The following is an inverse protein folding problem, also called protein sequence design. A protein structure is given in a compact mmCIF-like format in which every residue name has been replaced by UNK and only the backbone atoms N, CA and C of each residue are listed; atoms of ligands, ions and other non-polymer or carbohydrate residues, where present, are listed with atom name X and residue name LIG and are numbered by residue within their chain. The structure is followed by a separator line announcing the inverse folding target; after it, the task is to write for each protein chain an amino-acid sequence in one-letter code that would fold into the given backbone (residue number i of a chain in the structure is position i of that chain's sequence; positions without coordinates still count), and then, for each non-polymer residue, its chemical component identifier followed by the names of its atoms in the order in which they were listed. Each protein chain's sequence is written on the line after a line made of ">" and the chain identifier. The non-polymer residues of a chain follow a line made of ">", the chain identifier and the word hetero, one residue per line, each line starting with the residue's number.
data_IF_672831060705
#
_entry.id   IF_672831060705
#
_cell.length_a   1.000
_cell.length_b   1.000
_cell.length_c   1.000
_cell.angle_alpha   90.00
_cell.angle_beta   90.00
_cell.angle_gamma   90.00
#
_symmetry.space_group_name_H-M   'P 1'
#
loop_
_entity.id
_entity.type
_entity.pdbx_description
1 polymer ?
#
# COMPACT_ATOMS: atom_id res chain seq x y z
N UNK A 1 -26.67 64.26 -4.43
CA UNK A 1 -25.86 64.29 -3.44
C UNK A 1 -25.51 62.93 -2.81
N UNK A 2 -24.60 62.10 -3.42
CA UNK A 2 -23.29 61.60 -2.46
C UNK A 2 -23.32 61.00 -1.21
N UNK A 3 -22.85 60.20 -1.06
CA UNK A 3 -21.68 59.17 -1.18
C UNK A 3 -21.97 57.39 -1.15
N UNK A 4 -21.46 56.65 -2.00
CA UNK A 4 -20.50 55.95 -1.45
C UNK A 4 -20.31 55.32 -0.11
N UNK A 5 -19.70 53.60 0.19
CA UNK A 5 -19.02 53.10 -0.39
C UNK A 5 -19.47 51.86 0.91
N UNK A 6 -19.09 50.46 0.67
CA UNK A 6 -18.08 49.50 -0.23
C UNK A 6 -18.38 47.85 -0.16
N UNK A 7 -18.19 47.38 -0.96
CA UNK A 7 -18.02 45.82 -1.48
C UNK A 7 -17.41 44.90 -0.58
N UNK A 8 -17.89 44.10 0.21
CA UNK A 8 -17.15 42.56 0.38
C UNK A 8 -17.27 41.26 -0.31
N UNK A 9 -17.01 41.29 -1.62
CA UNK A 9 -16.85 39.97 -2.14
C UNK A 9 -15.87 39.35 -1.47
N UNK A 10 -16.33 37.94 -0.99
CA UNK A 10 -15.88 36.36 -0.59
C UNK A 10 -15.92 35.66 -1.69
N UNK A 11 -14.13 35.81 -1.77
CA UNK A 11 -13.62 35.34 -3.26
C UNK A 11 -13.36 33.64 -2.45
N UNK A 12 -14.00 33.13 -2.77
CA UNK A 12 -13.48 31.28 -2.98
C UNK A 12 -11.71 30.72 -3.07
N UNK A 13 -11.17 30.99 -2.22
CA UNK A 13 -9.54 29.92 -2.07
C UNK A 13 -9.12 29.17 -1.29
N UNK A 14 -9.82 28.19 -2.15
CA UNK A 14 -9.86 27.05 -1.39
C UNK A 14 -8.15 26.50 -2.58
N UNK A 15 -6.95 26.40 -1.95
CA UNK A 15 -5.25 26.47 -2.79
C UNK A 15 -5.51 25.08 -3.64
N UNK A 16 -4.69 25.69 -4.35
CA UNK A 16 -3.87 24.74 -5.38
C UNK A 16 -2.20 24.60 -4.54
N UNK A 17 -2.26 23.03 -4.21
CA UNK A 17 -1.23 22.36 -4.19
C UNK A 17 -0.69 22.37 -5.35
N UNK A 18 0.72 22.99 -5.48
CA UNK A 18 2.04 23.09 -5.75
C UNK A 18 2.75 21.72 -6.30
N UNK A 19 2.62 20.85 -7.32
CA UNK A 19 4.05 20.00 -6.68
C UNK A 19 5.16 20.22 -7.75
N UNK A 20 5.40 21.44 -8.08
CA UNK A 20 6.37 21.84 -8.20
C UNK A 20 7.59 21.73 -7.97
N UNK A 21 7.57 21.69 -6.30
CA UNK A 21 8.69 21.39 -5.16
C UNK A 21 8.95 20.03 -5.15
N UNK A 22 8.29 19.23 -5.43
CA UNK A 22 8.37 17.83 -5.27
C UNK A 22 9.29 17.02 -6.68
N UNK A 23 8.55 17.16 -7.83
CA UNK A 23 9.47 16.91 -9.22
C UNK A 23 10.87 17.32 -8.88
N UNK A 24 11.13 19.08 -8.15
CA UNK A 24 12.34 19.32 -8.11
C UNK A 24 13.73 18.46 -7.11
N UNK A 25 12.76 18.30 -5.98
CA UNK A 25 13.52 17.14 -4.77
C UNK A 25 13.62 15.85 -5.72
N UNK A 26 12.95 15.14 -6.23
CA UNK A 26 13.03 13.90 -6.97
C UNK A 26 14.54 13.89 -7.67
N UNK A 27 13.89 14.79 -8.59
CA UNK A 27 15.34 15.14 -9.96
C UNK A 27 16.20 15.54 -9.54
N UNK A 28 16.54 16.67 -8.23
CA UNK A 28 17.63 16.99 -7.49
C UNK A 28 18.48 15.70 -6.84
N UNK A 29 18.18 14.99 -5.86
CA UNK A 29 18.51 14.05 -5.68
C UNK A 29 19.28 12.70 -6.38
N UNK A 30 18.39 12.52 -7.64
CA UNK A 30 19.11 11.34 -8.37
C UNK A 30 20.01 12.51 -9.50
N UNK A 31 19.97 13.57 -9.40
CA UNK A 31 21.70 14.32 -10.17
C UNK A 31 22.86 14.23 -8.99
N UNK A 32 22.61 14.27 -7.76
CA UNK A 32 23.44 14.81 -6.46
C UNK A 32 24.10 13.02 -6.57
N UNK A 33 23.33 12.37 -6.79
CA UNK A 33 23.55 11.12 -6.69
C UNK A 33 25.03 10.26 -7.95
N UNK A 34 25.02 11.03 -8.50
CA UNK A 34 26.49 11.03 -9.94
C UNK A 34 27.28 11.04 -9.42
N UNK A 35 27.99 11.63 -8.66
CA UNK A 35 29.49 12.53 -8.10
C UNK A 35 30.29 11.23 -7.53
N UNK A 36 30.22 10.11 -7.69
CA UNK A 36 31.46 9.28 -7.33
C UNK A 36 31.31 8.28 -8.58
N UNK A 37 32.59 8.54 -9.30
CA UNK A 37 32.88 7.84 -10.61
C UNK A 37 33.41 6.01 -9.92
N UNK A 38 32.61 5.25 -9.98
CA UNK A 38 33.61 4.12 -10.32
C UNK A 38 34.78 3.64 -11.37
N UNK A 39 35.95 3.66 -10.92
CA UNK A 39 36.95 3.41 -11.65
C UNK A 39 36.80 1.83 -12.20
N UNK A 40 36.83 1.49 -13.50
CA UNK A 40 37.27 -0.11 -14.18
C UNK A 40 35.95 -0.40 -14.63
N UNK A 41 35.81 -0.41 -16.11
CA UNK A 41 35.63 -1.22 -17.02
C UNK A 41 36.17 -1.16 -18.46
N UNK A 42 37.48 -0.83 -18.85
CA UNK A 42 37.70 -0.67 -20.25
C UNK A 42 36.88 -1.05 -20.71
N UNK A 43 35.67 -1.01 -21.42
CA UNK A 43 35.36 -1.89 -22.77
C UNK A 43 35.52 -0.67 -23.87
N UNK A 44 35.97 -1.45 -25.13
CA UNK A 44 36.24 -1.18 -26.09
C UNK A 44 35.35 -0.20 -26.77
N UNK A 45 35.99 1.20 -26.86
CA UNK A 45 34.98 3.03 -27.81
C UNK A 45 34.90 2.20 -29.17
N UNK A 46 33.88 1.85 -29.30
CA UNK A 46 33.02 1.95 -30.11
C UNK A 46 31.45 3.01 -29.57
N UNK A 47 31.65 4.10 -30.63
CA UNK A 47 30.88 5.19 -30.85
C UNK A 47 29.34 4.33 -30.51
N UNK A 48 28.56 4.72 -29.30
CA UNK A 48 27.33 4.30 -29.28
C UNK A 48 26.39 5.01 -29.62
N UNK A 49 26.34 5.03 -31.52
CA UNK A 49 25.52 6.32 -32.25
C UNK A 49 24.77 5.49 -32.53
N UNK A 50 24.79 4.08 -31.81
CA UNK A 50 22.55 3.53 -32.06
C UNK A 50 22.17 3.61 -30.57
N UNK A 51 21.75 4.90 -29.84
CA UNK A 51 21.20 4.90 -28.49
C UNK A 51 20.11 5.66 -30.15
N UNK A 52 19.29 4.62 -30.45
CA UNK A 52 18.40 5.10 -31.52
C UNK A 52 16.99 6.08 -30.69
N UNK A 53 16.54 7.03 -31.52
CA UNK A 53 15.83 8.19 -30.19
C UNK A 53 14.87 7.87 -29.66
N UNK A 54 15.21 7.45 -28.23
CA UNK A 54 14.28 7.54 -27.50
C UNK A 54 13.35 8.75 -27.19
N UNK A 55 11.58 8.34 -26.80
CA UNK A 55 10.92 9.49 -27.35
C UNK A 55 10.98 10.59 -26.08
N UNK A 56 10.79 11.27 -26.52
CA UNK A 56 11.34 12.92 -25.90
C UNK A 56 10.69 12.44 -24.26
N UNK A 57 9.69 11.96 -23.89
CA UNK A 57 9.18 11.59 -22.66
C UNK A 57 10.38 11.01 -21.79
N UNK A 58 10.56 10.05 -22.63
CA UNK A 58 11.88 8.69 -22.23
C UNK A 58 13.51 9.37 -21.83
N UNK A 59 13.31 10.66 -22.65
CA UNK A 59 14.62 11.33 -22.01
C UNK A 59 15.00 12.06 -21.51
N UNK A 60 13.63 12.80 -20.74
CA UNK A 60 13.10 13.94 -19.78
C UNK A 60 12.79 13.01 -18.52
N UNK A 61 12.01 11.94 -18.43
CA UNK A 61 11.61 11.29 -17.37
C UNK A 61 12.86 10.93 -16.48
N UNK A 62 12.71 10.92 -15.03
CA UNK A 62 13.43 10.85 -13.92
C UNK A 62 13.87 9.16 -13.94
N UNK A 63 14.75 8.39 -13.59
CA UNK A 63 15.20 7.18 -13.67
C UNK A 63 14.11 6.18 -12.79
N UNK A 64 14.17 6.96 -11.25
CA UNK A 64 13.16 6.33 -10.65
C UNK A 64 11.46 6.75 -10.90
N UNK A 65 10.72 5.78 -11.24
CA UNK A 65 9.13 5.79 -10.88
C UNK A 65 8.45 6.41 -9.88
N UNK A 66 7.69 6.65 -10.52
CA UNK A 66 6.43 7.52 -9.34
C UNK A 66 5.04 6.26 -9.73
N UNK A 67 4.49 6.01 -8.36
CA UNK A 67 3.32 5.28 -8.58
C UNK A 67 2.60 6.64 -7.37
N UNK A 68 1.55 7.10 -8.10
CA UNK A 68 0.37 7.38 -7.08
C UNK A 68 -0.73 6.68 -7.12
N UNK A 69 -1.33 6.37 -5.88
CA UNK A 69 -2.48 6.09 -5.61
C UNK A 69 -3.81 7.35 -6.11
N UNK A 70 -4.30 6.85 -6.68
CA UNK A 70 -5.73 7.57 -7.01
C UNK A 70 -6.98 6.96 -6.50
N UNK A 71 -7.54 8.56 -5.81
CA UNK A 71 -9.13 7.97 -5.49
C UNK A 71 -9.84 9.30 -5.29
N UNK A 72 -10.62 9.72 -4.34
CA UNK A 72 -11.92 10.86 -4.89
C UNK A 72 -11.04 12.15 -5.28
N UNK A 73 -10.07 12.61 -4.68
CA UNK A 73 -9.54 14.05 -4.88
C UNK A 73 -8.53 14.10 -5.95
N UNK A 74 -8.82 12.73 -6.72
CA UNK A 74 -7.33 12.37 -8.14
C UNK A 74 -8.22 11.97 -9.12
N UNK A 75 -8.99 10.88 -8.86
CA UNK A 75 -9.83 9.83 -10.07
C UNK A 75 -10.50 10.85 -11.26
N UNK A 76 -10.24 12.01 -11.90
CA UNK A 76 -10.61 12.57 -12.88
C UNK A 76 -9.71 13.31 -13.83
N UNK A 77 -10.21 13.29 -14.65
CA UNK A 77 -9.32 13.20 -15.73
C UNK A 77 -8.21 14.67 -15.89
N UNK A 78 -9.14 16.01 -15.42
CA UNK A 78 -7.85 17.26 -14.97
C UNK A 78 -7.19 16.86 -14.08
N UNK A 79 -7.22 16.40 -13.03
CA UNK A 79 -6.41 15.97 -12.22
C UNK A 79 -5.35 14.90 -12.23
N UNK A 80 -5.77 14.11 -12.96
CA UNK A 80 -4.77 12.76 -13.27
C UNK A 80 -4.30 12.73 -14.33
N UNK A 81 -4.50 13.98 -15.03
CA UNK A 81 -3.63 15.29 -16.21
C UNK A 81 -2.34 15.75 -15.43
N UNK A 82 -2.52 16.62 -14.57
CA UNK A 82 -1.58 17.58 -13.35
C UNK A 82 -0.91 16.16 -12.84
N UNK A 83 -1.31 15.22 -12.41
CA UNK A 83 -0.31 14.26 -11.80
C UNK A 83 0.89 13.34 -13.08
N UNK A 84 0.28 13.41 -14.44
CA UNK A 84 0.86 12.51 -15.35
C UNK A 84 2.32 13.98 -15.15
N UNK A 85 1.69 15.20 -15.63
CA UNK A 85 2.78 16.06 -16.35
C UNK A 85 3.55 15.95 -15.19
N UNK A 86 3.57 16.27 -13.51
CA UNK A 86 4.25 16.02 -12.51
C UNK A 86 5.02 15.08 -12.06
N UNK A 87 5.06 14.10 -12.93
CA UNK A 87 6.08 12.87 -13.00
C UNK A 87 5.35 11.56 -12.70
N UNK A 88 4.09 11.22 -12.44
CA UNK A 88 3.63 10.28 -12.62
C UNK A 88 3.46 8.84 -13.52
N UNK A 89 4.26 7.79 -13.09
CA UNK A 89 4.68 7.15 -14.23
C UNK A 89 3.21 5.47 -14.53
N UNK A 90 2.75 5.50 -12.90
CA UNK A 90 2.07 4.14 -12.43
C UNK A 90 0.70 5.00 -11.50
N UNK A 91 -0.59 4.44 -11.98
CA UNK A 91 -1.51 4.81 -11.10
C UNK A 91 -2.58 3.78 -10.19
N UNK A 92 -1.85 3.68 -8.70
CA UNK A 92 -2.25 2.68 -8.11
C UNK A 92 -3.79 3.39 -7.93
N UNK A 93 -5.05 1.65 -7.96
CA UNK A 93 -5.80 1.77 -7.38
C UNK A 93 -5.87 0.70 -5.73
N UNK A 94 -6.41 0.96 -5.35
CA UNK A 94 -6.31 0.39 -3.84
C UNK A 94 -7.97 -0.05 -3.45
N UNK A 95 -8.33 -1.22 -4.09
CA UNK A 95 -9.33 -1.82 -4.01
C UNK A 95 -9.70 -2.92 -2.58
N UNK A 96 -9.19 -2.89 -1.74
CA UNK A 96 -9.27 -2.35 -0.24
C UNK A 96 -10.43 -1.20 0.04
N UNK A 97 -10.69 -0.11 -0.76
CA UNK A 97 -11.53 1.24 -0.47
C UNK A 97 -12.39 1.29 -1.84
N UNK A 98 -13.68 1.75 -1.65
CA UNK A 98 -14.16 2.18 -2.45
C UNK A 98 -15.11 0.83 -3.54
N UNK A 99 -15.72 1.45 -4.11
CA UNK A 99 -16.56 0.61 -4.74
C UNK A 99 -16.41 0.31 -6.42
N UNK A 100 -16.44 -0.97 -6.64
CA UNK A 100 -16.27 -1.38 -8.24
C UNK A 100 -16.42 -0.26 -9.59
N UNK A 101 -17.39 0.37 -9.30
CA UNK A 101 -18.15 1.01 -9.95
C UNK A 101 -17.29 2.64 -10.06
N UNK A 102 -16.81 2.97 -9.21
CA UNK A 102 -15.70 4.29 -8.76
C UNK A 102 -14.56 3.97 -9.44
N UNK A 103 -13.58 2.67 -8.93
CA UNK A 103 -12.48 2.91 -10.15
C UNK A 103 -12.98 2.14 -11.52
N UNK A 104 -13.88 1.93 -12.19
CA UNK A 104 -13.84 1.98 -13.29
C UNK A 104 -13.72 3.25 -13.94
N UNK A 105 -14.68 4.34 -13.20
CA UNK A 105 -14.64 5.68 -13.29
C UNK A 105 -12.93 6.40 -14.04
N UNK A 106 -12.23 5.90 -12.72
CA UNK A 106 -11.26 6.34 -12.52
C UNK A 106 -9.68 5.94 -13.53
N UNK A 107 -10.00 4.49 -13.65
CA UNK A 107 -9.70 3.76 -14.62
C UNK A 107 -9.66 4.28 -16.12
N UNK A 108 -11.04 4.58 -16.98
CA UNK A 108 -11.26 5.48 -18.29
C UNK A 108 -10.71 7.17 -17.65
N UNK A 109 -11.05 7.65 -16.98
CA UNK A 109 -10.24 8.96 -16.22
C UNK A 109 -8.88 8.79 -16.80
N UNK A 110 -7.98 8.02 -16.46
CA UNK A 110 -6.22 7.84 -16.03
C UNK A 110 -6.06 7.45 -17.54
N UNK A 111 -6.62 6.32 -18.30
CA UNK A 111 -6.63 6.42 -19.93
C UNK A 111 -6.45 7.75 -21.14
N UNK A 112 -7.59 8.70 -20.66
CA UNK A 112 -7.66 9.90 -21.26
C UNK A 112 -6.62 10.27 -21.08
N UNK A 113 -6.61 11.11 -19.79
CA UNK A 113 -6.04 11.75 -19.58
C UNK A 113 -4.50 11.74 -19.78
N UNK A 114 -3.67 9.79 -19.81
CA UNK A 114 -2.87 9.42 -20.55
C UNK A 114 -2.58 9.76 -22.36
N UNK A 115 -3.90 9.57 -22.64
CA UNK A 115 -4.13 9.39 -24.14
C UNK A 115 -4.01 11.80 -24.73
N UNK A 116 -4.48 12.30 -23.68
CA UNK A 116 -4.95 14.04 -23.49
C UNK A 116 -2.99 14.13 -23.66
N UNK A 117 -1.93 13.49 -22.94
CA UNK A 117 -0.49 13.84 -22.31
C UNK A 117 0.46 13.41 -23.24
N UNK A 118 0.39 12.33 -23.81
CA UNK A 118 0.85 11.38 -24.75
C UNK A 118 1.75 10.80 -24.07
N UNK A 119 1.85 10.53 -22.37
CA UNK A 119 2.66 10.04 -21.35
C UNK A 119 1.77 8.59 -21.40
N UNK A 120 2.41 7.35 -21.84
CA UNK A 120 2.18 5.79 -21.38
C UNK A 120 2.32 5.55 -19.71
N UNK A 121 1.19 5.70 -19.13
CA UNK A 121 0.77 5.45 -17.61
C UNK A 121 0.22 4.39 -17.57
N UNK A 122 1.01 3.28 -16.59
CA UNK A 122 0.71 1.78 -15.94
C UNK A 122 -0.39 1.88 -15.22
N UNK A 123 -1.53 1.40 -14.95
CA UNK A 123 -2.66 1.03 -13.78
C UNK A 123 -2.49 -0.03 -12.81
N UNK A 124 -2.17 -0.46 -11.84
CA UNK A 124 -1.77 -1.16 -10.81
C UNK A 124 -3.21 -1.41 -10.17
N UNK A 125 -3.87 -2.70 -9.57
CA UNK A 125 -4.90 -2.82 -9.30
C UNK A 125 -4.67 -3.42 -7.68
N UNK A 126 -4.51 -2.79 -6.78
CA UNK A 126 -4.01 -3.24 -5.33
C UNK A 126 -4.84 -4.58 -4.74
N UNK A 127 -4.81 -5.56 -4.91
CA UNK A 127 -6.01 -6.51 -4.41
C UNK A 127 -5.95 -6.18 -2.91
N UNK A 128 -7.07 -6.21 -2.31
CA UNK A 128 -7.07 -7.08 -0.51
C UNK A 128 -6.20 -8.31 -0.24
N UNK A 129 -5.61 -8.29 0.76
CA UNK A 129 -5.30 -9.74 1.15
C UNK A 129 -5.95 -10.28 2.33
N UNK A 130 -6.02 -11.91 1.92
CA UNK A 130 -6.36 -12.57 2.71
C UNK A 130 -6.22 -11.90 4.91
N UNK A 131 -7.64 -11.62 5.26
CA UNK A 131 -7.15 -10.65 6.21
C UNK A 131 -8.13 -10.99 7.67
N UNK A 132 -8.07 -11.57 8.58
CA UNK A 132 -9.11 -11.35 9.90
C UNK A 132 -9.73 -10.47 10.23
N UNK A 133 -10.86 -10.35 10.50
CA UNK A 133 -11.95 -9.07 11.29
C UNK A 133 -12.66 -8.92 11.83
N UNK A 134 -12.96 -7.48 12.76
CA UNK A 134 -13.91 -8.03 13.74
C UNK A 134 -14.78 -7.74 13.60
N UNK A 135 -15.83 -9.12 14.22
CA UNK A 135 -17.09 -8.85 13.63
C UNK A 135 -18.24 -7.59 14.08
N UNK A 136 -19.18 -7.30 13.88
CA UNK A 136 -20.33 -6.00 14.18
C UNK A 136 -20.15 -6.14 15.74
N UNK A 137 -19.91 -4.78 16.12
CA UNK A 137 -20.19 -4.25 17.65
C UNK A 137 -21.58 -4.10 18.14
N UNK A 138 -21.67 -4.38 19.44
CA UNK A 138 -22.86 -4.73 20.06
C UNK A 138 -23.74 -3.29 19.76
N UNK A 139 -24.83 -2.80 19.23
CA UNK A 139 -25.36 -1.39 19.05
C UNK A 139 -25.69 -0.85 20.56
N UNK A 140 -26.09 -1.57 21.32
CA UNK A 140 -26.80 -1.35 22.65
C UNK A 140 -25.45 -1.19 23.48
N UNK A 141 -24.52 -1.34 23.72
CA UNK A 141 -23.04 -1.23 24.34
C UNK A 141 -22.00 -0.17 23.57
N UNK A 142 -22.58 0.22 22.05
CA UNK A 142 -21.60 0.87 21.28
C UNK A 142 -21.62 2.92 22.04
N UNK A 143 -20.30 3.15 21.69
CA UNK A 143 -20.04 4.45 22.35
C UNK A 143 -18.74 5.09 21.14
N UNK A 144 -19.70 5.95 21.21
CA UNK A 144 -18.81 7.53 20.25
C UNK A 144 -18.05 8.37 20.80
N UNK A 145 -16.24 7.72 20.32
CA UNK A 145 -15.59 8.60 20.40
C UNK A 145 -14.87 9.03 18.99
N UNK A 146 -14.89 10.67 19.44
CA UNK A 146 -14.19 11.40 18.26
C UNK A 146 -14.45 11.26 16.78
N UNK A 147 -16.39 11.36 16.70
CA UNK A 147 -16.99 11.25 15.72
C UNK A 147 -17.37 9.30 14.70
N UNK A 148 -16.37 8.66 16.17
CA UNK A 148 -16.23 6.93 15.38
C UNK A 148 -17.22 5.94 16.67
N UNK A 149 -17.56 5.04 16.20
CA UNK A 149 -18.59 4.23 16.74
C UNK A 149 -17.97 2.95 17.15
N UNK A 150 -17.76 2.11 18.04
CA UNK A 150 -17.49 1.03 18.43
C UNK A 150 -17.63 0.78 19.92
N UNK A 151 -16.98 -0.07 20.14
CA UNK A 151 -16.39 -0.19 22.18
C UNK A 151 -15.52 -0.52 22.58
N UNK A 152 -15.90 0.22 23.45
CA UNK A 152 -14.18 1.32 24.30
C UNK A 152 -14.02 -0.59 25.20
N UNK A 153 -12.55 -0.69 25.04
CA UNK A 153 -11.86 -1.46 26.26
C UNK A 153 -10.99 -0.68 26.76
N UNK A 154 -10.62 -1.00 27.79
CA UNK A 154 -9.49 -0.56 28.90
C UNK A 154 -8.13 -1.56 28.87
N UNK A 155 -6.72 -0.79 29.41
CA UNK A 155 -5.92 -2.07 29.70
C UNK A 155 -6.00 -2.64 30.82
N UNK A 156 -5.97 -3.90 30.91
CA UNK A 156 -5.84 -5.37 31.79
C UNK A 156 -7.40 -5.52 31.91
N UNK A 157 -8.05 -5.31 31.22
CA UNK A 157 -9.47 -6.24 30.73
C UNK A 157 -9.38 -7.37 29.99
N UNK A 158 -10.18 -8.30 30.36
CA UNK A 158 -10.42 -9.92 29.94
C UNK A 158 -10.67 -9.50 28.39
N UNK A 159 -10.79 -9.83 27.60
CA UNK A 159 -11.31 -10.45 26.12
C UNK A 159 -11.65 -11.69 25.80
N UNK A 160 -12.19 -11.85 24.79
CA UNK A 160 -12.18 -13.24 24.07
C UNK A 160 -12.98 -13.08 22.62
N UNK A 161 -11.90 -13.38 21.92
CA UNK A 161 -11.91 -13.40 20.52
C UNK A 161 -12.46 -14.84 20.06
N UNK A 162 -13.45 -15.09 19.03
CA UNK A 162 -14.62 -16.21 19.08
C UNK A 162 -14.50 -16.45 17.60
N UNK A 163 -14.68 -17.59 16.59
CA UNK A 163 -14.96 -18.06 15.75
C UNK A 163 -16.52 -18.07 15.42
N UNK A 164 -17.56 -17.94 16.83
CA UNK A 164 -18.64 -18.02 17.40
C UNK A 164 -19.35 -16.41 16.75
N UNK A 165 -20.14 -16.85 15.95
CA UNK A 165 -21.41 -15.63 15.25
C UNK A 165 -21.77 -14.62 16.56
N UNK A 166 -21.03 -13.76 17.28
CA UNK A 166 -21.85 -12.99 18.33
C UNK A 166 -21.17 -11.70 18.12
N UNK A 167 -22.35 -10.94 18.79
CA UNK A 167 -21.97 -9.16 18.79
C UNK A 167 -20.58 -8.76 19.33
N UNK A 168 -19.92 -7.93 18.83
CA UNK A 168 -18.44 -7.58 19.91
C UNK A 168 -18.91 -6.56 20.64
N UNK A 169 -18.67 -7.33 22.07
CA UNK A 169 -18.82 -6.17 23.52
C UNK A 169 -17.84 -5.88 23.87
N UNK A 170 -17.82 -5.15 25.28
CA UNK A 170 -16.58 -5.51 26.39
C UNK A 170 -15.64 -6.24 26.62
N UNK A 171 -16.31 -7.01 26.22
CA UNK A 171 -15.62 -8.92 26.97
C UNK A 171 -15.20 -9.87 25.95
N UNK A 172 -16.34 -9.86 24.70
CA UNK A 172 -15.95 -10.80 23.41
C UNK A 172 -15.86 -9.96 22.37
N UNK A 173 -15.76 -10.65 21.25
CA UNK A 173 -15.96 -10.31 19.77
C UNK A 173 -15.99 -11.57 18.68
N UNK A 174 -16.88 -11.54 17.78
CA UNK A 174 -16.47 -12.40 16.34
C UNK A 174 -15.12 -11.85 15.75
N UNK A 175 -14.65 -13.10 15.44
CA UNK A 175 -13.10 -12.68 14.50
C UNK A 175 -13.71 -13.59 13.00
N UNK A 176 -13.90 -13.13 12.22
CA UNK A 176 -14.11 -13.51 11.18
C UNK A 176 -12.92 -13.43 9.60
N UNK A 177 -12.71 -14.07 8.59
CA UNK A 177 -13.15 -15.67 8.36
C UNK A 177 -12.44 -16.58 9.90
N UNK A 178 -13.09 -17.97 9.60
CA UNK A 178 -12.58 -18.73 10.74
C UNK A 178 -11.22 -18.80 10.78
N UNK A 179 -10.30 -19.51 11.65
CA UNK A 179 -9.30 -19.86 11.51
C UNK A 179 -8.22 -19.14 12.57
N UNK A 180 -8.02 -17.74 12.74
CA UNK A 180 -7.05 -17.31 13.89
C UNK A 180 -6.90 -17.93 14.91
N UNK A 181 -7.75 -19.26 15.82
CA UNK A 181 -7.27 -19.52 16.98
C UNK A 181 -6.37 -21.09 16.67
N UNK A 182 -6.58 -21.33 15.11
CA UNK A 182 -5.25 -22.16 15.17
C UNK A 182 -3.82 -21.83 14.28
N UNK A 183 -3.85 -20.39 14.11
CA UNK A 183 -2.70 -19.64 13.89
C UNK A 183 -1.93 -19.57 14.71
N UNK A 184 -2.33 -18.66 16.22
CA UNK A 184 -2.47 -18.12 17.38
C UNK A 184 -1.78 -19.36 18.66
N UNK A 185 -0.95 -18.95 19.12
CA UNK A 185 -0.47 -19.33 20.21
C UNK A 185 -0.29 -18.79 21.47
N UNK A 186 -0.33 -19.19 23.27
CA UNK A 186 -0.18 -18.31 24.39
C UNK A 186 0.76 -17.62 24.24
N UNK A 187 0.54 -16.00 24.86
CA UNK A 187 1.60 -15.24 24.53
C UNK A 187 1.71 -14.30 23.11
N UNK A 188 1.27 -14.62 22.19
CA UNK A 188 1.40 -13.98 20.98
C UNK A 188 0.20 -12.49 21.49
N UNK A 189 0.73 -11.90 20.08
CA UNK A 189 -0.03 -10.70 20.16
C UNK A 189 -1.09 -10.86 19.32
N UNK A 190 -2.03 -9.85 19.19
CA UNK A 190 -3.20 -9.57 18.62
C UNK A 190 -3.22 -8.05 18.21
N UNK A 191 -3.69 -7.29 17.13
CA UNK A 191 -3.78 -6.21 16.84
C UNK A 191 -5.08 -6.06 16.43
N UNK A 192 -5.93 -4.81 16.68
CA UNK A 192 -6.70 -4.74 16.09
C UNK A 192 -6.96 -3.30 15.58
N UNK A 193 -7.33 -3.09 14.22
CA UNK A 193 -7.46 -1.65 13.91
C UNK A 193 -5.79 -1.46 13.41
N UNK A 194 -4.80 -1.87 12.81
CA UNK A 194 -3.50 -1.60 13.01
C UNK A 194 -3.02 -1.29 13.89
N UNK A 195 -3.17 -1.68 15.46
CA UNK A 195 -2.64 -1.91 16.86
C UNK A 195 -3.45 -0.60 17.42
N UNK A 196 -4.41 0.15 16.79
CA UNK A 196 -5.65 1.20 17.47
C UNK A 196 -5.75 0.07 19.32
N UNK A 197 -5.99 -1.02 19.15
CA UNK A 197 -6.08 -2.33 20.10
C UNK A 197 -4.78 -3.16 20.59
N UNK A 198 -4.26 -3.31 21.62
CA UNK A 198 -3.10 -4.39 21.45
C UNK A 198 -3.86 -5.30 22.37
N UNK A 199 -3.99 -6.88 22.20
CA UNK A 199 -4.30 -7.57 23.13
C UNK A 199 -2.84 -8.81 23.10
N UNK A 200 -2.91 -9.36 24.15
CA UNK A 200 -2.04 -10.37 24.14
C UNK A 200 -2.96 -11.90 24.83
N UNK A 201 -2.82 -12.90 24.36
CA UNK A 201 -3.14 -14.15 24.31
C UNK A 201 -2.81 -14.86 25.09
N UNK A 202 -3.79 -15.10 26.57
CA UNK A 202 -3.14 -15.76 27.61
C UNK A 202 -3.47 -17.56 27.36
N UNK A 203 -4.18 -17.62 26.46
CA UNK A 203 -5.19 -19.03 26.35
C UNK A 203 -5.64 -19.21 25.24
N UNK A 204 -5.79 -20.58 24.57
CA UNK A 204 -6.61 -20.64 22.73
C UNK A 204 -7.45 -22.00 23.82
N UNK A 205 -8.56 -22.30 23.60
CA UNK A 205 -9.05 -23.12 23.92
C UNK A 205 -10.80 -23.25 23.30
N UNK A 206 -10.20 -24.35 22.29
CA UNK A 206 -11.22 -24.71 21.26
C UNK A 206 -11.32 -23.14 19.95
N UNK A 207 -12.51 -23.19 19.46
CA UNK A 207 -12.37 -21.42 19.24
C UNK A 207 -12.46 -20.20 19.39
N UNK A 208 -12.28 -20.36 20.83
CA UNK A 208 -12.10 -18.90 21.53
C UNK A 208 -10.59 -18.78 21.79
N UNK A 209 -10.30 -17.43 22.58
CA UNK A 209 -9.10 -17.18 22.45
C UNK A 209 -8.94 -16.18 23.34
N UNK A 210 -8.21 -16.30 24.74
CA UNK A 210 -8.76 -15.70 25.59
C UNK A 210 -7.65 -14.89 25.70
N UNK A 211 -7.89 -13.54 26.03
CA UNK A 211 -6.55 -12.32 25.51
C UNK A 211 -6.76 -11.66 27.11
N UNK A 212 -5.67 -10.88 27.83
CA UNK A 212 -5.56 -9.70 28.22
C UNK A 212 -5.33 -8.46 27.45
N UNK A 213 -6.58 -7.12 27.24
CA UNK A 213 -6.13 -6.26 26.70
C UNK A 213 -4.47 -5.49 26.95
N UNK A 214 -3.63 -5.05 26.34
CA UNK A 214 -2.33 -4.90 26.88
C UNK A 214 -2.54 -2.77 26.17
N UNK A 215 -3.00 -2.56 25.47
CA UNK A 215 -3.39 -1.38 25.13
C UNK A 215 -4.85 -1.50 24.39
N UNK A 216 -5.51 -0.58 25.58
CA UNK A 216 -6.85 -0.38 25.50
C UNK A 216 -7.05 0.83 24.40
N UNK A 217 -8.80 0.82 23.84
CA UNK A 217 -9.06 1.52 22.54
C UNK A 217 -10.52 1.32 22.39
N UNK A 218 -10.43 1.92 20.52
CA UNK A 218 -12.21 1.23 20.68
C UNK A 218 -12.09 0.51 19.00
N UNK A 219 -12.59 -0.52 19.83
CA UNK A 219 -13.06 -1.47 18.49
C UNK A 219 -14.08 -1.76 17.44
N UNK A 220 -14.15 -1.16 16.88
CA UNK A 220 -15.04 -1.27 15.97
C UNK A 220 -15.34 -1.71 14.54
N UNK A 221 -16.48 -2.26 14.38
CA UNK A 221 -16.85 -3.19 13.23
C UNK A 221 -15.76 -3.19 12.03
N UNK A 222 -15.30 -4.20 11.56
CA UNK A 222 -14.86 -4.83 9.99
C UNK A 222 -13.57 -4.78 10.02
N UNK A 223 -12.70 -3.92 11.33
CA UNK A 223 -11.75 -3.61 11.30
C UNK A 223 -10.90 -5.11 11.18
N UNK A 224 -9.94 -4.56 10.77
CA UNK A 224 -8.54 -5.89 10.48
C UNK A 224 -8.33 -6.52 11.46
N UNK A 225 -8.12 -7.45 12.01
CA UNK A 225 -7.09 -8.37 13.25
C UNK A 225 -6.04 -8.60 12.91
N UNK A 226 -5.07 -8.94 13.34
CA UNK A 226 -3.89 -9.28 12.88
C UNK A 226 -3.13 -10.26 13.89
N UNK A 227 -2.00 -10.59 13.59
CA UNK A 227 -1.39 -11.62 14.89
C UNK A 227 0.26 -11.62 14.25
N UNK A 228 0.75 -10.64 14.72
CA UNK A 228 2.45 -10.27 13.99
C UNK A 228 3.11 -11.21 14.63
N UNK A 229 4.23 -11.89 13.31
CA UNK A 229 4.82 -13.25 13.34
C UNK A 229 3.98 -14.57 13.73
N UNK A 230 2.93 -14.54 13.33
CA UNK A 230 1.78 -15.67 13.37
C UNK A 230 0.85 -15.56 11.79
N UNK A 231 1.58 -16.28 10.75
CA UNK A 231 0.83 -16.35 9.42
C UNK A 231 -0.50 -16.98 9.74
N UNK A 232 -1.33 -15.93 9.18
CA UNK A 232 -2.56 -16.33 8.67
C UNK A 232 -2.75 -17.73 7.46
N UNK A 233 -3.42 -18.31 7.81
CA UNK A 233 -3.74 -19.74 7.35
C UNK A 233 -4.95 -20.00 6.40
N UNK A 234 -5.50 -18.39 6.31
CA UNK A 234 -6.86 -18.31 5.37
C UNK A 234 -6.64 -18.31 4.08
N UNK A 235 -7.60 -19.24 3.01
CA UNK A 235 -7.50 -18.97 2.17
C UNK A 235 -7.37 -17.68 1.09
N UNK A 236 -6.23 -17.48 0.47
CA UNK A 236 -5.89 -16.70 -0.70
C UNK A 236 -7.08 -16.17 -1.14
N UNK A 237 -8.05 -16.96 -2.00
CA UNK A 237 -9.26 -16.15 -2.48
C UNK A 237 -10.43 -15.48 -1.34
N UNK A 238 -9.98 -15.12 -0.74
CA UNK A 238 -11.35 -14.33 0.31
C UNK A 238 -12.67 -13.77 -0.84
N UNK A 239 -13.90 -13.54 -0.39
CA UNK A 239 -14.84 -12.61 -1.35
C UNK A 239 -14.43 -11.34 -1.34
N UNK A 240 -13.38 -10.81 -0.56
CA UNK A 240 -13.22 -9.69 -1.31
C UNK A 240 -12.14 -9.57 -1.85
N UNK A 241 -11.03 -10.88 -2.19
CA UNK A 241 -9.76 -10.91 -3.07
C UNK A 241 -10.41 -11.29 -4.49
N UNK A 242 -11.59 -11.87 -4.48
CA UNK A 242 -12.06 -12.58 -6.08
C UNK A 242 -12.55 -11.56 -6.34
N UNK A 243 -13.52 -10.84 -5.72
CA UNK A 243 -14.31 -9.77 -6.35
C UNK A 243 -13.46 -8.55 -6.85
N UNK A 244 -12.28 -8.20 -6.04
CA UNK A 244 -11.08 -7.59 -6.66
C UNK A 244 -10.49 -8.03 -7.65
N UNK A 245 -10.35 -9.34 -7.86
CA UNK A 245 -9.46 -9.84 -8.71
C UNK A 245 -10.07 -9.77 -10.56
N UNK A 246 -11.48 -10.00 -10.18
CA UNK A 246 -12.64 -9.85 -11.30
C UNK A 246 -12.62 -8.55 -12.15
N UNK A 247 -12.73 -7.61 -10.97
CA UNK A 247 -12.39 -6.27 -11.02
C UNK A 247 -11.16 -6.21 -12.04
N UNK A 248 -10.01 -6.35 -11.73
CA UNK A 248 -8.78 -6.42 -12.46
C UNK A 248 -8.84 -6.96 -13.55
N UNK A 249 -9.50 -8.12 -13.96
CA UNK A 249 -9.38 -8.48 -15.08
C UNK A 249 -10.24 -7.64 -16.15
N UNK A 250 -11.58 -7.55 -15.72
CA UNK A 250 -12.36 -6.53 -16.57
C UNK A 250 -11.49 -5.63 -17.02
N UNK A 251 -11.48 -4.53 -15.86
CA UNK A 251 -10.74 -3.43 -16.09
C UNK A 251 -9.18 -3.37 -17.37
N UNK A 252 -8.94 -4.80 -17.28
CA UNK A 252 -7.92 -4.69 -18.25
C UNK A 252 -6.60 -3.87 -17.79
N UNK A 253 -6.03 -4.03 -16.50
CA UNK A 253 -4.96 -3.59 -15.77
C UNK A 253 -3.73 -3.72 -16.36
N UNK A 254 -2.79 -2.96 -16.00
CA UNK A 254 -0.94 -3.87 -16.59
C UNK A 254 -0.37 -4.65 -15.40
N UNK A 255 -1.00 -3.96 -14.16
CA UNK A 255 -0.34 -5.04 -13.56
C UNK A 255 -1.21 -5.37 -12.00
N UNK A 256 -0.82 -6.33 -11.41
CA UNK A 256 -2.43 -6.81 -10.29
C UNK A 256 -0.70 -7.05 -8.92
N UNK A 257 -1.03 -5.95 -8.01
CA UNK A 257 -0.41 -5.87 -6.83
C UNK A 257 -1.38 -6.88 -5.81
N UNK A 258 -0.65 -7.63 -4.98
CA UNK A 258 -1.26 -8.94 -4.36
C UNK A 258 -0.69 -8.39 -2.54
N UNK A 259 -1.59 -8.29 -1.86
CA UNK A 259 -1.59 -7.74 -0.76
C UNK A 259 -1.07 -9.49 0.21
N UNK A 260 -0.59 -9.34 1.22
CA UNK A 260 -0.50 -10.60 1.84
C UNK A 260 0.03 -11.67 1.59
N UNK A 261 0.79 -11.91 0.32
CA UNK A 261 1.42 -13.19 -0.01
C UNK A 261 2.57 -13.66 0.59
N UNK A 262 2.40 -14.80 0.98
CA UNK A 262 3.34 -15.64 1.86
C UNK A 262 4.20 -16.47 1.15
N UNK A 263 4.07 -16.81 0.01
CA UNK A 263 5.01 -18.06 -0.53
C UNK A 263 4.64 -18.41 -1.71
N UNK A 264 5.36 -18.77 -2.67
CA UNK A 264 5.43 -19.26 -4.03
C UNK A 264 3.87 -19.75 -4.79
N UNK A 265 3.21 -20.72 -3.79
CA UNK A 265 1.86 -20.89 -3.85
C UNK A 265 0.55 -19.94 -4.60
N UNK A 266 0.75 -19.00 -3.36
CA UNK A 266 -0.52 -18.10 -3.58
C UNK A 266 -0.12 -16.97 -4.45
N UNK A 267 0.96 -17.05 -5.00
CA UNK A 267 1.53 -16.41 -6.21
C UNK A 267 1.41 -16.96 -7.65
N UNK A 268 1.08 -18.44 -7.72
CA UNK A 268 0.76 -19.53 -9.10
C UNK A 268 -0.20 -19.50 -9.08
N UNK A 269 -1.06 -19.24 -7.60
CA UNK A 269 -2.76 -19.95 -7.97
C UNK A 269 -3.62 -18.65 -8.52
N UNK A 270 -2.98 -17.35 -7.92
CA UNK A 270 -3.39 -16.18 -8.76
C UNK A 270 -2.98 -16.11 -10.10
N UNK A 271 -1.86 -16.40 -10.51
CA UNK A 271 -1.50 -16.60 -12.30
C UNK A 271 -2.26 -17.56 -12.58
N UNK A 272 -2.45 -18.65 -12.47
CA UNK A 272 -3.12 -19.64 -13.18
C UNK A 272 -5.00 -19.27 -13.09
N UNK A 273 -5.03 -18.46 -12.20
CA UNK A 273 -6.82 -17.92 -12.63
C UNK A 273 -6.86 -17.05 -13.18
N UNK A 274 -5.37 -15.31 -13.35
CA UNK A 274 -5.73 -14.77 -14.22
C UNK A 274 -4.89 -14.99 -15.53
N UNK A 275 -4.36 -16.60 -16.01
CA UNK A 275 -4.15 -16.80 -17.23
C UNK A 275 -5.44 -18.38 -17.59
N UNK A 276 -6.48 -17.81 -16.90
CA UNK A 276 -7.72 -18.56 -16.87
C UNK A 276 -8.54 -17.84 -17.78
N UNK A 277 -9.10 -17.01 -17.24
CA UNK A 277 -9.34 -15.76 -17.73
C UNK A 277 -8.93 -14.78 -18.80
N UNK A 278 -7.44 -15.38 -19.82
CA UNK A 278 -6.92 -15.18 -20.92
C UNK A 278 -6.22 -13.53 -20.63
N UNK A 279 -6.32 -13.25 -19.51
CA UNK A 279 -5.27 -12.03 -19.15
C UNK A 279 -3.87 -12.73 -18.71
N UNK A 280 -2.82 -11.56 -18.85
CA UNK A 280 -1.49 -11.85 -17.67
C UNK A 280 -1.04 -10.49 -17.79
N UNK A 281 -1.67 -9.91 -16.54
CA UNK A 281 -0.96 -8.21 -16.05
C UNK A 281 0.19 -9.55 -15.39
N UNK A 282 1.15 -8.15 -15.08
CA UNK A 282 2.15 -8.35 -14.09
C UNK A 282 2.06 -8.00 -12.61
N UNK A 283 2.79 -9.52 -11.85
CA UNK A 283 2.16 -9.87 -10.78
C UNK A 283 3.21 -8.47 -9.74
N UNK A 284 2.78 -7.89 -8.53
CA UNK A 284 3.61 -7.18 -7.96
C UNK A 284 3.15 -7.84 -6.41
N UNK A 285 4.12 -8.70 -5.70
CA UNK A 285 3.69 -9.53 -4.70
C UNK A 285 4.68 -8.31 -3.59
N UNK A 286 3.23 -8.16 -2.59
CA UNK A 286 3.68 -7.30 -1.15
C UNK A 286 4.45 -7.73 -0.57
N UNK A 287 5.54 -7.49 -0.03
CA UNK A 287 6.27 -8.05 1.36
C UNK A 287 5.76 -7.59 2.25
N UNK A 288 5.06 -7.69 2.94
CA UNK A 288 3.95 -6.93 4.27
C UNK A 288 4.32 -8.03 5.41
N UNK A 289 4.77 -9.06 5.56
CA UNK A 289 4.64 -9.93 6.63
C UNK A 289 6.14 -11.11 6.59
N UNK A 290 6.38 -11.22 8.04
CA UNK A 290 7.78 -12.01 8.20
C UNK A 290 7.70 -12.56 7.20
N UNK A 291 7.29 -14.16 7.11
CA UNK A 291 6.79 -14.95 6.37
C UNK A 291 7.38 -14.98 4.56
N UNK A 292 6.96 -13.70 4.36
CA UNK A 292 7.48 -13.04 2.84
C UNK A 292 8.74 -12.83 3.03
N UNK A 293 8.96 -12.50 4.09
CA UNK A 293 10.92 -12.23 3.97
C UNK A 293 11.32 -13.28 4.11
N UNK A 294 11.03 -14.02 5.01
CA UNK A 294 12.04 -14.94 4.64
C UNK A 294 11.73 -15.99 3.49
N UNK A 295 10.40 -16.10 2.93
CA UNK A 295 10.56 -16.86 1.81
C UNK A 295 10.72 -16.42 0.15
N UNK A 296 11.48 -14.55 0.59
CA UNK A 296 11.95 -13.94 -0.45
C UNK A 296 11.99 -14.33 -1.58
N UNK A 297 12.99 -15.37 -1.90
CA UNK A 297 14.03 -16.06 -2.76
C UNK A 297 13.22 -16.62 -3.90
N UNK A 298 12.26 -17.69 -3.27
CA UNK A 298 10.91 -18.12 -4.08
C UNK A 298 9.81 -17.33 -4.61
N UNK A 299 9.52 -15.99 -3.69
CA UNK A 299 8.48 -15.12 -4.24
C UNK A 299 8.91 -14.72 -5.12
N UNK A 300 10.37 -13.97 -5.36
CA UNK A 300 11.05 -13.78 -6.58
C UNK A 300 11.00 -14.25 -7.82
N UNK A 301 11.04 -15.64 -7.96
CA UNK A 301 11.42 -16.50 -8.97
C UNK A 301 10.05 -16.41 -9.44
N UNK A 302 8.75 -16.27 -8.71
CA UNK A 302 6.93 -16.30 -9.30
C UNK A 302 6.96 -14.99 -9.63
N UNK A 303 7.01 -13.70 -9.05
CA UNK A 303 6.04 -12.39 -9.49
C UNK A 303 7.40 -11.63 -10.21
N UNK A 304 6.81 -10.93 -11.00
CA UNK A 304 7.01 -10.06 -12.40
C UNK A 304 8.07 -8.84 -11.18
N UNK A 305 7.49 -7.98 -10.04
CA UNK A 305 8.16 -7.31 -9.60
C UNK A 305 7.52 -7.74 -7.99
N UNK A 306 8.68 -6.48 -7.34
CA UNK A 306 8.10 -6.32 -5.40
C UNK A 306 7.74 -5.72 -4.91
N UNK A 307 7.25 -5.25 -3.65
CA UNK A 307 7.07 -4.25 -3.29
C UNK A 307 7.18 -3.79 -1.64
N UNK A 308 7.82 -3.07 -1.28
CA UNK A 308 8.17 -3.38 -0.06
C UNK A 308 7.17 -2.18 0.76
N UNK A 309 6.24 -2.83 1.35
CA UNK A 309 5.27 -2.26 2.55
C UNK A 309 5.53 -2.00 3.46
N UNK A 310 6.50 -0.77 4.11
CA UNK A 310 6.71 -0.60 5.31
C UNK A 310 5.91 -0.59 6.31
N UNK A 311 5.06 -0.01 6.31
CA UNK A 311 3.83 0.02 7.21
C UNK A 311 3.33 -1.19 7.43
N UNK A 312 2.92 -1.89 7.03
CA UNK A 312 2.37 -3.96 7.23
C UNK A 312 3.88 -4.41 7.74
N UNK A 313 5.08 -3.79 7.01
CA UNK A 313 6.31 -4.73 7.80
C UNK A 313 6.40 -4.53 8.69
N UNK A 314 6.54 -3.17 9.28
CA UNK A 314 6.83 -2.44 10.77
C UNK A 314 5.87 -2.70 11.44
N UNK A 315 4.59 -3.60 11.59
CA UNK A 315 3.48 -4.06 12.16
C UNK A 315 4.01 -5.59 12.22
N UNK A 316 4.31 -5.83 11.91
CA UNK A 316 4.92 -7.48 11.77
C UNK A 316 6.40 -8.02 12.04
N UNK A 317 7.13 -7.30 12.30
CA UNK A 317 8.04 -7.14 12.75
C UNK A 317 8.91 -5.63 13.73
N UNK A 318 10.06 -5.93 14.45
CA UNK A 318 10.57 -5.31 15.03
C UNK A 318 10.92 -3.69 14.37
N UNK A 319 10.83 -2.80 14.44
CA UNK A 319 10.32 -1.55 13.85
C UNK A 319 11.89 -1.16 13.12
N UNK A 320 12.69 -1.00 13.54
CA UNK A 320 14.51 -0.93 13.82
C UNK A 320 14.55 -1.87 12.89
N UNK A 321 14.02 -3.28 12.02
CA UNK A 321 15.09 -4.10 11.28
C UNK A 321 14.11 -3.90 10.06
N UNK A 322 12.97 -2.77 9.89
CA UNK A 322 12.48 -2.78 8.38
C UNK A 322 13.83 -1.75 7.48
N UNK A 323 14.11 -1.08 7.97
CA UNK A 323 15.39 -0.63 7.09
C UNK A 323 16.42 -1.71 6.22
N UNK A 324 16.91 -2.22 7.22
CA UNK A 324 17.88 -3.00 6.94
C UNK A 324 16.77 -4.58 6.19
N UNK A 325 15.84 -5.07 6.45
CA UNK A 325 15.16 -5.62 5.77
C UNK A 325 15.01 -5.11 4.04
N UNK A 326 14.21 -3.88 4.19
CA UNK A 326 14.04 -2.91 2.84
C UNK A 326 15.31 -2.99 1.95
N UNK A 327 16.24 -2.64 2.22
CA UNK A 327 18.03 -2.81 2.01
C UNK A 327 18.16 -4.04 0.93
N UNK A 328 18.05 -5.12 1.79
CA UNK A 328 18.20 -6.76 1.33
C UNK A 328 17.14 -6.99 0.18
N UNK A 329 16.16 -6.37 0.75
CA UNK A 329 14.82 -6.72 -0.67
C UNK A 329 14.95 -6.25 -1.97
N UNK A 330 15.26 -4.74 -1.80
CA UNK A 330 15.94 -4.58 -3.14
C UNK A 330 17.14 -4.57 -3.93
N UNK A 331 18.03 -4.71 -2.81
CA UNK A 331 19.14 -6.00 -3.63
C UNK A 331 19.22 -6.71 -4.57
N UNK A 332 17.83 -8.36 -3.64
CA UNK A 332 17.77 -9.58 -3.96
C UNK A 332 17.10 -9.36 -5.62
N UNK A 333 15.79 -8.62 -5.03
CA UNK A 333 15.49 -8.02 -6.78
C UNK A 333 16.37 -7.26 -7.83
N UNK A 334 17.06 -6.26 -7.14
CA UNK A 334 18.00 -6.41 -8.43
C UNK A 334 18.82 -6.94 -9.13
N UNK A 335 19.22 -8.20 -8.10
CA UNK A 335 20.09 -9.14 -8.66
C UNK A 335 19.85 -10.47 -9.20
N UNK A 336 18.18 -10.01 -9.27
CA UNK A 336 17.34 -11.06 -10.64
C UNK A 336 16.68 -10.28 -11.19
N UNK A 337 16.72 -8.81 -11.44
CA UNK A 337 16.21 -7.89 -12.49
C UNK A 337 14.64 -7.83 -12.31
N UNK A 338 14.12 -8.21 -11.25
CA UNK A 338 12.47 -7.69 -10.55
C UNK A 338 12.25 -6.23 -10.45
N UNK A 339 11.70 -5.57 -11.03
CA UNK A 339 11.51 -4.62 -10.22
C UNK A 339 10.70 -4.37 -9.00
N UNK A 340 12.03 -3.30 -8.51
CA UNK A 340 11.28 -2.89 -6.77
C UNK A 340 10.45 -1.57 -6.54
N UNK A 341 9.24 -1.53 -5.92
CA UNK A 341 8.79 -0.18 -5.12
C UNK A 341 8.50 -0.30 -3.64
N UNK A 342 9.57 1.24 -3.77
CA UNK A 342 9.25 1.27 -2.43
C UNK A 342 7.80 2.10 -1.84
N UNK A 343 7.37 1.78 -0.96
CA UNK A 343 5.88 1.56 -0.72
C UNK A 343 5.33 2.13 0.86
N UNK A 344 4.43 2.76 1.35
CA UNK A 344 4.03 3.67 2.29
C UNK A 344 4.88 4.56 3.10
N UNK A 345 4.40 5.45 3.73
CA UNK A 345 5.27 6.55 4.84
C UNK A 345 6.06 6.90 4.07
N UNK A 346 6.31 7.44 2.97
CA UNK A 346 6.70 8.15 1.93
C UNK A 346 7.08 9.52 2.34
N UNK A 347 5.97 10.11 2.18
CA UNK A 347 5.27 11.80 2.44
C UNK A 347 4.58 12.29 2.99
N UNK A 348 3.69 11.51 3.86
CA UNK A 348 2.84 10.79 4.81
C UNK A 348 2.35 12.78 5.11
N UNK A 349 3.62 13.53 5.67
CA UNK A 349 3.17 15.09 6.06
C UNK A 349 2.64 15.74 5.44
N UNK A 350 2.64 15.32 3.79
CA UNK A 350 2.31 16.44 2.35
C UNK A 350 1.14 15.86 2.61
N UNK A 351 -0.04 15.19 3.00
CA UNK A 351 -1.24 15.41 3.11
C UNK A 351 -1.74 16.65 3.63
N UNK A 352 -1.09 17.27 4.61
CA UNK A 352 -1.60 17.85 5.70
C UNK A 352 -1.03 19.17 5.10
N UNK A 353 0.50 19.34 4.52
CA UNK A 353 1.06 20.73 4.24
C UNK A 353 1.78 20.36 2.99
N UNK A 354 1.78 21.62 2.44
CA UNK A 354 2.61 21.65 1.36
C UNK A 354 4.35 21.07 0.93
N UNK A 355 4.90 21.18 1.68
CA UNK A 355 6.13 20.59 1.42
C UNK A 355 6.43 19.15 2.49
N UNK A 356 7.82 18.21 2.31
CA UNK A 356 7.64 17.30 3.15
C UNK A 356 8.53 17.79 4.52
N UNK A 357 8.80 16.61 5.33
CA UNK A 357 9.23 16.63 6.63
C UNK A 357 11.00 16.48 5.89
N UNK A 358 12.41 17.11 6.74
CA UNK A 358 13.69 16.65 6.08
C UNK A 358 13.51 14.96 6.98
N UNK A 359 13.01 14.63 7.62
CA UNK A 359 12.81 13.34 7.69
C UNK A 359 12.33 12.36 6.43
N UNK A 360 11.15 12.46 5.83
CA UNK A 360 10.51 11.78 4.88
C UNK A 360 11.66 11.99 3.23
N UNK A 361 12.43 13.63 3.49
CA UNK A 361 12.94 14.38 2.26
C UNK A 361 14.36 12.83 2.34
N UNK A 362 14.91 12.44 3.83
CA UNK A 362 15.87 11.36 3.28
C UNK A 362 15.77 9.83 3.27
N UNK A 363 14.53 9.78 3.37
CA UNK A 363 13.47 8.68 3.10
C UNK A 363 13.61 8.21 1.92
N UNK A 364 12.77 9.25 1.35
CA UNK A 364 12.93 8.59 -0.37
C UNK A 364 14.17 8.61 -1.10
N UNK A 365 15.15 9.72 -0.38
CA UNK A 365 16.56 9.42 -1.46
C UNK A 365 17.47 8.36 -0.78
N UNK A 366 17.34 8.14 0.31
CA UNK A 366 17.84 6.75 0.84
C UNK A 366 17.31 5.17 0.09
N UNK A 367 15.74 5.35 -0.14
CA UNK A 367 15.35 4.64 -0.94
C UNK A 367 15.99 4.32 -2.40
N UNK A 368 15.80 5.43 -2.87
CA UNK A 368 16.42 5.94 -4.28
C UNK A 368 17.71 5.03 -4.39
N UNK A 369 18.43 5.52 -3.43
CA UNK A 369 20.39 5.24 -3.14
C UNK A 369 20.23 3.60 -2.90
N UNK A 370 19.42 2.68 -2.69
CA UNK A 370 19.68 1.81 -2.21
C UNK A 370 19.11 0.85 -3.06
N UNK A 371 18.54 1.81 -4.40
CA UNK A 371 18.52 1.24 -5.87
C UNK A 371 16.96 0.74 -5.90
N UNK A 372 15.91 1.55 -5.53
CA UNK A 372 14.31 0.98 -5.61
C UNK A 372 14.45 1.67 -7.00
N UNK A 373 13.47 0.98 -7.78
CA UNK A 373 12.61 1.17 -9.62
C UNK A 373 11.66 2.81 -9.35
N UNK A 374 11.01 2.23 -7.97
CA UNK A 374 9.50 3.38 -7.91
C UNK A 374 9.21 3.60 -6.49
N UNK A 375 8.98 4.52 -6.04
CA UNK A 375 8.61 5.25 -4.73
C UNK A 375 7.22 5.17 -5.33
N UNK A 376 6.47 5.19 -4.16
CA UNK A 376 4.86 4.95 -3.95
C UNK A 376 4.02 5.84 -3.06
N UNK A 377 3.50 6.64 -3.59
CA UNK A 377 2.24 7.77 -2.83
C UNK A 377 0.89 7.06 -2.52
N UNK A 378 0.62 7.08 -1.43
CA UNK A 378 -0.55 6.59 -0.70
C UNK A 378 -1.97 7.34 -0.43
N UNK A 379 -1.83 8.02 0.31
CA UNK A 379 -2.63 8.54 0.77
C UNK A 379 -2.97 10.47 0.16
#
# INVERSE_FOLDING_TARGET
>A
MTLRTSNLIISNSLHSVDFSPFYAFVNCTSRIALYIKPRCLSLSEKPLNQMQQLPTYVRNSPRTRIVCTIGPATGNVVRARQLIRAGMSVARLNLSHGDSEQHFEYVEAIREAAHQTGVPIGILADLPGPKYRIGTVDPDQAVTQSGREGIAVNARDKFVLTAERVYTTSERGTVWPSGLHNDIRPRARILIDEGAVELRVDRVDGVEIHCTVRRGGLIQSDKAVTAPGNTSTLDYFTDETIAALDFAIEADVDFVGLSYIRNRHDLRAVRDRLAAAGRTPALVAKIEIKQAVENLNEILDETDAIMVARGDLGVEMPLHLVPMIQKRMIRMANEVGKPVITATQMLESMRDNPYPTRAESTDVYNAVRDGTDAVMLSA
#
